data_IF_592602773762
#
_entry.id   IF_592602773762
#
_cell.length_a   1.000
_cell.length_b   1.000
_cell.length_c   1.000
_cell.angle_alpha   90.00
_cell.angle_beta   90.00
_cell.angle_gamma   90.00
#
_symmetry.space_group_name_H-M   'P 1'
#
loop_
_entity.id
_entity.type
_entity.pdbx_description
1 polymer ?
#
# COMPACT_ATOMS: atom_id res chain seq x y z
N UNK A 1 -25.63 9.42 -9.54
CA UNK A 1 -25.58 8.18 -10.71
C UNK A 1 -24.33 7.06 -9.77
N UNK A 2 -24.53 5.97 -9.97
CA UNK A 2 -23.00 5.15 -9.31
C UNK A 2 -22.43 4.10 -10.97
N UNK A 3 -21.04 4.65 -10.99
CA UNK A 3 -20.28 4.31 -11.64
C UNK A 3 -19.51 2.83 -11.66
N UNK A 4 -20.24 1.71 -12.35
CA UNK A 4 -19.75 0.54 -12.09
C UNK A 4 -18.55 0.50 -13.03
N UNK A 5 -17.35 0.27 -13.34
CA UNK A 5 -16.12 -0.02 -14.15
C UNK A 5 -16.20 -1.51 -14.14
N UNK A 6 -16.36 -2.37 -15.14
CA UNK A 6 -15.98 -3.36 -15.14
C UNK A 6 -14.97 -3.60 -17.00
N UNK A 7 -13.90 -3.47 -16.97
CA UNK A 7 -12.55 -3.09 -17.99
C UNK A 7 -11.41 -2.93 -17.35
N UNK A 8 -10.82 -3.08 -18.34
CA UNK A 8 -9.15 -2.56 -18.05
C UNK A 8 -9.29 -1.34 -18.51
N UNK A 9 -8.28 0.01 -17.85
CA UNK A 9 -8.24 1.00 -18.41
C UNK A 9 -7.84 1.26 -20.04
N UNK A 10 -8.09 2.13 -20.52
CA UNK A 10 -8.12 2.64 -21.91
C UNK A 10 -9.16 1.27 -22.91
N UNK A 11 -9.82 0.51 -22.97
CA UNK A 11 -10.38 -0.39 -23.71
C UNK A 11 -11.87 -0.34 -23.27
N UNK A 12 -12.73 0.67 -23.50
CA UNK A 12 -14.45 0.95 -23.05
C UNK A 12 -14.66 0.23 -24.17
N UNK A 13 -15.00 -1.28 -23.76
CA UNK A 13 -16.24 -2.44 -24.29
C UNK A 13 -17.49 -1.54 -24.78
N UNK A 14 -17.74 -0.54 -24.18
CA UNK A 14 -19.32 0.13 -24.49
C UNK A 14 -18.91 1.66 -24.33
N UNK A 15 -18.18 2.39 -25.05
CA UNK A 15 -17.83 3.69 -25.20
C UNK A 15 -18.61 4.17 -25.36
N UNK A 16 -20.11 4.01 -26.20
CA UNK A 16 -21.44 5.07 -26.68
C UNK A 16 -21.97 4.73 -25.79
N UNK A 17 -22.30 4.09 -24.72
CA UNK A 17 -22.86 3.89 -23.21
C UNK A 17 -22.29 5.26 -22.62
N UNK A 18 -21.60 5.66 -22.64
CA UNK A 18 -20.76 6.85 -21.90
C UNK A 18 -20.57 8.24 -22.56
N UNK A 19 -21.23 8.31 -24.05
CA UNK A 19 -20.90 9.48 -24.14
C UNK A 19 -21.39 10.84 -23.92
N UNK A 20 -22.70 10.42 -22.51
CA UNK A 20 -23.91 11.46 -22.26
C UNK A 20 -22.96 11.32 -20.87
N UNK A 21 -21.83 10.99 -20.07
CA UNK A 21 -22.09 10.54 -19.10
C UNK A 21 -20.52 11.84 -18.23
N UNK A 22 -21.42 11.82 -17.02
CA UNK A 22 -20.58 13.62 -16.36
C UNK A 22 -19.36 12.91 -16.06
N UNK A 23 -18.06 13.81 -16.07
CA UNK A 23 -16.77 13.61 -16.18
C UNK A 23 -16.80 13.50 -14.60
N UNK A 24 -17.09 13.41 -13.42
CA UNK A 24 -17.29 13.24 -12.45
C UNK A 24 -18.34 12.79 -11.73
N UNK A 25 -18.37 11.64 -10.70
CA UNK A 25 -19.53 10.87 -9.61
C UNK A 25 -19.56 11.16 -8.65
N UNK A 26 -20.94 11.61 -7.69
CA UNK A 26 -20.69 11.13 -6.62
C UNK A 26 -20.61 10.66 -5.53
N UNK A 27 -20.59 8.90 -6.38
CA UNK A 27 -20.73 7.36 -5.48
C UNK A 27 -19.91 6.80 -6.27
N UNK A 28 -18.72 6.33 -6.60
CA UNK A 28 -18.00 5.22 -7.15
C UNK A 28 -18.04 3.93 -6.52
N UNK A 29 -18.56 2.62 -7.36
CA UNK A 29 -18.79 1.31 -6.92
C UNK A 29 -17.68 0.28 -7.79
N UNK A 30 -16.27 -0.12 -7.39
CA UNK A 30 -15.78 -0.67 -8.47
C UNK A 30 -14.85 -1.90 -7.70
N UNK A 31 -14.60 -2.91 -9.22
CA UNK A 31 -13.75 -3.79 -8.53
C UNK A 31 -13.23 -4.17 -9.94
N UNK A 32 -12.30 -2.93 -9.90
CA UNK A 32 -10.97 -3.27 -10.92
C UNK A 32 -10.56 -4.66 -11.54
N UNK A 33 -9.92 -4.72 -12.88
CA UNK A 33 -9.35 -6.41 -12.99
C UNK A 33 -7.96 -6.19 -12.10
N UNK A 34 -7.71 -7.72 -11.53
CA UNK A 34 -6.20 -7.81 -10.74
C UNK A 34 -5.28 -8.04 -11.62
N UNK A 35 -4.04 -7.70 -11.34
CA UNK A 35 -2.65 -8.14 -11.36
C UNK A 35 -2.17 -8.32 -12.85
N UNK A 36 -3.27 -7.39 -13.94
CA UNK A 36 -3.29 -6.62 -15.01
C UNK A 36 -1.65 -5.71 -15.63
N UNK A 37 -1.09 -5.75 -16.74
CA UNK A 37 -0.23 -5.02 -16.97
C UNK A 37 -0.53 -4.25 -18.46
N UNK A 38 -0.67 -2.48 -18.04
CA UNK A 38 -1.23 -1.77 -19.06
C UNK A 38 0.54 -1.59 -19.71
N UNK A 39 -0.18 -1.45 -21.43
CA UNK A 39 1.32 -1.00 -22.09
C UNK A 39 1.55 0.85 -21.54
N UNK A 40 2.73 0.74 -22.37
CA UNK A 40 3.26 2.81 -21.84
C UNK A 40 2.95 3.52 -22.51
N UNK A 41 1.11 3.46 -23.94
CA UNK A 41 0.58 4.59 -24.47
C UNK A 41 -0.43 4.68 -23.56
N UNK A 42 -1.16 3.54 -22.48
CA UNK A 42 -1.84 3.74 -21.64
C UNK A 42 -1.62 4.79 -20.86
N UNK A 43 -0.28 3.99 -19.72
CA UNK A 43 -0.02 4.74 -18.78
C UNK A 43 0.26 6.26 -18.82
N UNK A 44 0.11 7.01 -20.13
CA UNK A 44 0.64 8.62 -20.58
C UNK A 44 -0.79 9.56 -20.14
N UNK A 45 -1.67 9.05 -19.55
CA UNK A 45 -3.19 9.35 -19.71
C UNK A 45 -3.13 9.70 -17.71
N UNK A 46 -1.51 9.06 -17.21
CA UNK A 46 -1.82 9.22 -15.81
C UNK A 46 -0.64 10.18 -15.55
N UNK A 47 -1.03 10.39 -14.20
CA UNK A 47 -0.20 11.43 -13.42
C UNK A 47 0.68 10.53 -12.85
N UNK A 48 0.43 9.42 -11.96
CA UNK A 48 1.77 8.45 -12.02
C UNK A 48 1.74 7.11 -12.53
N UNK A 49 2.81 7.34 -13.73
CA UNK A 49 2.84 6.16 -14.59
C UNK A 49 3.53 4.80 -13.97
N UNK A 50 2.36 4.05 -14.78
CA UNK A 50 3.01 2.42 -14.35
C UNK A 50 2.45 1.68 -14.63
N UNK A 51 3.15 0.57 -15.48
CA UNK A 51 2.40 -0.58 -15.71
C UNK A 51 1.41 -1.19 -14.72
N UNK A 52 1.05 -1.06 -13.56
CA UNK A 52 0.44 -1.93 -12.60
C UNK A 52 -1.27 -1.09 -13.03
N UNK A 53 -1.63 -2.17 -13.57
CA UNK A 53 -3.33 -1.70 -14.29
C UNK A 53 -4.13 -1.18 -12.63
N UNK A 54 -3.93 -1.94 -11.35
CA UNK A 54 -4.75 -1.68 -10.49
C UNK A 54 -4.49 -0.18 -9.89
N UNK A 55 -2.96 0.07 -10.07
CA UNK A 55 -3.09 1.49 -9.59
C UNK A 55 -3.57 2.68 -10.35
N UNK A 56 -3.06 2.49 -11.62
CA UNK A 56 -3.87 3.29 -12.43
C UNK A 56 -5.09 3.09 -13.01
N UNK A 57 -6.27 2.24 -12.37
CA UNK A 57 -7.35 2.48 -11.94
C UNK A 57 -7.99 2.87 -10.44
N UNK A 58 -6.95 3.01 -9.55
CA UNK A 58 -7.04 3.65 -8.27
C UNK A 58 -6.93 5.38 -8.60
N UNK A 59 -6.01 5.53 -9.26
CA UNK A 59 -6.21 7.12 -9.84
C UNK A 59 -7.08 7.45 -10.32
N UNK A 60 -7.73 6.70 -11.39
CA UNK A 60 -8.60 6.83 -12.59
C UNK A 60 -10.18 7.14 -11.64
N UNK A 61 -10.39 6.27 -10.60
CA UNK A 61 -11.19 6.68 -9.60
C UNK A 61 -11.15 7.88 -8.61
N UNK A 62 -9.89 8.12 -8.41
CA UNK A 62 -9.64 9.23 -7.60
C UNK A 62 -10.17 10.70 -8.76
N UNK A 63 -9.53 10.61 -10.28
CA UNK A 63 -9.79 11.59 -10.47
C UNK A 63 -11.27 11.42 -11.07
N UNK A 64 -12.20 10.74 -11.33
CA UNK A 64 -13.31 10.79 -11.51
C UNK A 64 -14.29 10.43 -10.57
N UNK A 65 -13.79 11.29 -9.32
CA UNK A 65 -14.70 11.55 -8.08
C UNK A 65 -14.91 13.09 -8.21
N UNK A 66 -16.30 13.11 -7.66
CA UNK A 66 -16.73 14.78 -7.19
C UNK A 66 -15.90 15.20 -6.38
N UNK A 67 -16.13 16.60 -6.09
CA UNK A 67 -15.32 17.43 -4.79
C UNK A 67 -15.52 16.69 -3.46
N UNK A 68 -16.99 16.01 -3.41
CA UNK A 68 -17.71 15.20 -2.06
C UNK A 68 -17.82 14.08 -2.23
N UNK A 69 -17.51 13.50 -3.71
CA UNK A 69 -17.88 12.33 -3.82
C UNK A 69 -17.33 11.21 -2.85
N UNK A 70 -18.04 9.73 -2.76
CA UNK A 70 -17.75 8.66 -2.13
C UNK A 70 -17.33 7.38 -2.97
N UNK A 71 -16.49 6.86 -2.48
CA UNK A 71 -16.07 5.60 -3.38
C UNK A 71 -16.08 4.36 -2.25
N UNK A 72 -16.67 3.22 -3.00
CA UNK A 72 -16.22 1.79 -2.45
C UNK A 72 -15.46 1.15 -3.18
N UNK A 73 -14.31 0.95 -3.07
CA UNK A 73 -13.31 -0.42 -4.51
C UNK A 73 -13.17 -1.45 -3.27
N UNK A 74 -12.86 -2.47 -4.38
CA UNK A 74 -12.05 -3.83 -4.17
C UNK A 74 -10.27 -3.50 -4.79
N UNK A 75 -9.17 -4.06 -3.98
CA UNK A 75 -8.01 -3.84 -4.73
C UNK A 75 -7.39 -5.21 -3.98
N UNK A 76 -6.32 -5.61 -4.77
CA UNK A 76 -5.32 -6.28 -4.57
C UNK A 76 -4.10 -5.59 -3.12
N UNK A 77 -4.00 -6.74 -2.39
CA UNK A 77 -3.59 -6.15 -1.21
C UNK A 77 -1.96 -5.53 -1.42
N UNK A 78 -1.43 -5.78 -2.53
CA UNK A 78 -0.16 -5.15 -3.83
C UNK A 78 -0.32 -3.63 -3.14
N UNK A 79 -1.39 -3.23 -3.61
CA UNK A 79 -1.93 -1.86 -3.71
C UNK A 79 -1.79 -1.43 -2.14
N UNK A 80 -2.04 -1.77 -0.78
CA UNK A 80 -1.77 -1.33 0.13
C UNK A 80 -0.36 -1.40 0.87
N UNK A 81 0.35 -2.15 0.55
CA UNK A 81 2.27 -2.40 1.06
C UNK A 81 3.03 -1.53 0.29
N UNK A 82 2.62 -2.32 -1.18
CA UNK A 82 4.07 -1.57 -2.10
C UNK A 82 4.44 -0.35 -1.60
N UNK A 83 5.85 -0.27 -1.57
CA UNK A 83 6.41 1.17 -1.74
C UNK A 83 7.66 1.24 -2.46
N UNK A 84 7.97 0.29 -3.28
CA UNK A 84 9.36 0.11 -3.96
C UNK A 84 9.21 0.63 -5.28
N UNK A 85 7.75 1.14 -5.80
CA UNK A 85 8.00 1.43 -7.03
C UNK A 85 6.35 3.43 -6.74
N UNK A 86 7.56 3.93 -7.55
CA UNK A 86 6.74 5.72 -6.77
C UNK A 86 5.56 5.62 -6.68
N UNK A 87 4.81 5.43 -8.17
CA UNK A 87 3.91 5.07 -8.55
C UNK A 87 2.83 4.80 -7.61
N UNK A 88 3.07 3.78 -6.99
CA UNK A 88 2.42 2.92 -5.60
C UNK A 88 2.28 3.87 -4.48
N UNK A 89 3.23 4.70 -4.37
CA UNK A 89 3.26 5.44 -2.86
C UNK A 89 2.65 6.75 -3.36
N UNK A 90 2.67 7.24 -4.54
CA UNK A 90 2.32 8.58 -4.91
C UNK A 90 0.80 8.26 -4.95
N UNK A 91 0.25 7.74 -5.66
CA UNK A 91 -0.87 7.30 -5.72
C UNK A 91 -1.99 7.14 -4.32
N UNK A 92 -1.14 6.47 -3.56
CA UNK A 92 -1.72 6.37 -1.65
C UNK A 92 -1.31 7.98 -1.38
N UNK A 93 -0.72 8.49 -1.51
CA UNK A 93 -0.02 10.03 -0.63
C UNK A 93 -1.08 10.78 -1.02
N UNK A 94 -1.89 10.91 -2.44
CA UNK A 94 -2.90 11.36 -3.37
C UNK A 94 -3.97 11.15 -2.25
N UNK A 95 -4.97 9.27 -2.27
CA UNK A 95 -5.56 9.14 -1.97
C UNK A 95 -5.23 9.23 -0.42
N UNK A 96 -4.61 9.90 0.64
CA UNK A 96 -4.39 10.08 1.93
C UNK A 96 -4.46 11.23 2.13
N UNK A 97 -4.37 12.29 0.91
CA UNK A 97 -3.99 13.74 1.21
C UNK A 97 -5.51 14.46 0.60
N UNK A 98 -6.01 13.84 -0.21
CA UNK A 98 -6.99 14.69 -1.28
C UNK A 98 -8.41 14.18 -1.06
N UNK A 99 -8.59 12.68 -0.25
CA UNK A 99 -9.64 11.68 0.69
C UNK A 99 -9.75 11.21 2.03
N UNK A 100 -10.55 11.15 2.79
CA UNK A 100 -10.77 10.66 4.02
C UNK A 100 -11.05 9.10 3.84
N UNK A 101 -9.96 8.20 3.64
CA UNK A 101 -10.01 6.57 3.73
C UNK A 101 -10.26 6.43 5.18
N UNK A 102 -11.71 6.55 5.46
CA UNK A 102 -12.09 5.80 6.44
C UNK A 102 -12.30 4.70 7.37
N UNK A 103 -11.76 3.98 6.07
CA UNK A 103 -12.36 2.11 6.48
C UNK A 103 -11.60 1.34 5.18
N UNK A 104 -10.60 0.38 5.95
CA UNK A 104 -10.22 -0.44 5.29
C UNK A 104 -10.77 -1.67 5.78
N UNK A 105 -11.24 -2.41 4.81
CA UNK A 105 -11.54 -4.33 5.27
C UNK A 105 -10.89 -5.24 3.95
N UNK A 106 -9.82 -5.98 5.32
CA UNK A 106 -8.85 -7.04 5.05
C UNK A 106 -9.83 -8.57 4.69
N UNK A 107 -9.87 -8.59 3.32
CA UNK A 107 -10.66 -9.78 2.76
C UNK A 107 -10.08 -11.59 3.39
N UNK A 108 -10.97 -12.58 3.34
CA UNK A 108 -10.19 -13.82 3.44
C UNK A 108 -9.08 -14.23 2.36
N UNK A 109 -8.27 -14.83 1.92
CA UNK A 109 -8.10 -15.52 0.97
C UNK A 109 -8.19 -16.24 0.55
N UNK A 110 -9.16 -16.17 -1.15
CA UNK A 110 -9.47 -16.98 -1.34
C UNK A 110 -11.23 -16.91 -1.83
N UNK A 111 -11.39 -15.34 -1.71
CA UNK A 111 -12.90 -14.99 -1.78
C UNK A 111 -13.35 -14.72 -3.24
N UNK A 112 -11.89 -14.47 -3.88
CA UNK A 112 -12.00 -14.70 -5.50
C UNK A 112 -11.59 -15.37 -6.17
N UNK A 113 -11.06 -16.46 -5.67
CA UNK A 113 -10.84 -17.77 -6.77
C UNK A 113 -11.68 -18.71 -7.89
N UNK A 114 -12.87 -18.27 -7.22
CA UNK A 114 -13.92 -18.79 -8.27
C UNK A 114 -13.79 -18.14 -9.87
N UNK A 115 -13.54 -16.69 -9.12
CA UNK A 115 -13.60 -15.99 -10.51
C UNK A 115 -11.89 -15.69 -11.59
N UNK A 116 -11.43 -16.68 -10.82
CA UNK A 116 -10.07 -16.72 -11.82
C UNK A 116 -9.13 -16.04 -11.13
N UNK A 117 -8.82 -15.34 -9.69
CA UNK A 117 -8.11 -14.33 -9.52
C UNK A 117 -8.07 -14.96 -7.38
N UNK A 118 -6.35 -15.74 -7.62
CA UNK A 118 -6.01 -15.83 -6.30
C UNK A 118 -5.51 -15.42 -5.17
N UNK A 119 -5.16 -13.45 -5.66
CA UNK A 119 -4.46 -12.83 -4.59
C UNK A 119 -5.15 -12.31 -3.72
N UNK A 120 -5.01 -11.92 -2.57
CA UNK A 120 -5.65 -11.94 -1.38
C UNK A 120 -5.97 -10.26 -1.59
N UNK A 121 -7.29 -9.75 -1.31
CA UNK A 121 -8.17 -8.34 -1.49
C UNK A 121 -8.67 -7.90 -0.41
N UNK A 122 -8.44 -6.66 -0.98
CA UNK A 122 -9.39 -5.35 0.74
C UNK A 122 -10.36 -4.96 -0.26
N UNK A 123 -11.33 -4.19 1.04
CA UNK A 123 -12.44 -3.22 0.58
C UNK A 123 -11.87 -1.79 0.78
N UNK A 124 -11.80 -0.44 0.27
CA UNK A 124 -11.35 0.47 0.19
C UNK A 124 -12.35 1.60 0.50
N UNK A 125 -13.01 2.24 1.40
CA UNK A 125 -14.14 3.11 1.57
C UNK A 125 -13.48 4.46 2.19
N UNK A 126 -13.66 5.49 1.29
CA UNK A 126 -12.97 6.97 0.93
C UNK A 126 -13.99 7.98 0.92
N UNK A 127 -14.27 9.13 1.38
CA UNK A 127 -14.64 10.44 0.29
C UNK A 127 -13.47 10.98 -0.02
N UNK A 128 -13.88 12.22 -0.99
CA UNK A 128 -13.23 12.91 -1.29
C UNK A 128 -13.40 14.65 -0.49
N UNK A 129 -12.59 14.86 -0.64
CA UNK A 129 -12.48 16.64 0.09
C UNK A 129 -11.83 16.72 1.53
N UNK A 130 -11.40 15.92 1.99
CA UNK A 130 -10.33 16.01 3.41
C UNK A 130 -9.47 14.88 3.56
N UNK A 131 -8.59 15.43 3.99
CA UNK A 131 -7.45 14.32 4.38
C UNK A 131 -7.88 13.35 5.19
N UNK A 132 -7.29 12.30 5.09
CA UNK A 132 -7.33 11.05 5.91
C UNK A 132 -6.57 11.39 7.44
N UNK A 133 -7.36 11.40 8.64
CA UNK A 133 -6.64 11.19 10.15
C UNK A 133 -6.36 9.59 10.49
N UNK A 134 -7.41 9.48 9.96
CA UNK A 134 -7.59 8.10 10.84
C UNK A 134 -8.05 6.56 10.06
N UNK A 135 -8.04 5.60 9.71
CA UNK A 135 -8.22 4.34 9.01
C UNK A 135 -8.65 3.57 10.57
N UNK A 136 -9.86 3.21 10.29
CA UNK A 136 -10.70 2.14 10.86
C UNK A 136 -10.30 0.52 10.22
N UNK A 137 -9.59 -0.12 10.59
CA UNK A 137 -9.52 -1.66 9.95
C UNK A 137 -10.43 -2.58 10.43
N UNK A 138 -10.82 -3.51 9.61
CA UNK A 138 -11.64 -4.63 9.99
C UNK A 138 -11.04 -6.23 8.99
N UNK A 139 -10.61 -6.78 9.73
CA UNK A 139 -9.55 -8.14 9.13
C UNK A 139 -10.57 -9.41 9.20
N UNK A 140 -10.85 -9.94 8.56
CA UNK A 140 -11.85 -11.10 7.73
C UNK A 140 -10.56 -12.10 7.46
N UNK A 141 -9.76 -11.90 7.46
CA UNK A 141 -8.58 -12.96 6.90
C UNK A 141 -8.16 -13.85 7.43
N UNK A 142 -8.04 -14.23 8.51
CA UNK A 142 -8.24 -15.67 9.35
C UNK A 142 -9.31 -16.67 8.63
N UNK A 143 -10.38 -16.04 8.14
CA UNK A 143 -11.25 -16.94 7.83
C UNK A 143 -11.15 -17.93 6.25
N UNK A 144 -11.37 -19.05 6.52
CA UNK A 144 -10.84 -19.86 5.55
C UNK A 144 -12.22 -19.59 4.51
N UNK A 145 -11.72 -19.92 3.48
CA UNK A 145 -12.63 -19.57 2.19
C UNK A 145 -12.65 -21.22 1.40
N UNK A 146 -13.08 -21.95 0.67
CA UNK A 146 -13.41 -22.45 -0.03
C UNK A 146 -14.59 -22.74 -0.74
N UNK A 147 -14.99 -24.29 -1.56
CA UNK A 147 -15.34 -24.36 -2.43
C UNK A 147 -16.92 -24.91 -1.78
N UNK A 148 -16.13 -25.84 -0.81
CA UNK A 148 -17.63 -26.31 0.46
C UNK A 148 -17.92 -25.05 1.60
N UNK A 149 -16.95 -24.17 1.51
CA UNK A 149 -17.19 -23.30 2.80
C UNK A 149 -16.88 -21.40 2.28
N UNK A 150 -18.42 -21.89 0.84
CA UNK A 150 -18.44 -20.39 0.75
C UNK A 150 -18.21 -19.06 1.51
N UNK A 151 -18.02 -17.77 0.97
CA UNK A 151 -17.70 -16.65 2.18
C UNK A 151 -19.45 -16.00 1.75
N UNK A 152 -19.83 -15.70 2.49
CA UNK A 152 -21.29 -15.66 2.75
C UNK A 152 -21.37 -13.64 3.81
N UNK A 153 -22.44 -13.23 3.60
CA UNK A 153 -23.12 -11.83 4.01
C UNK A 153 -23.02 -11.98 5.34
N UNK A 154 -23.71 -12.86 6.25
CA UNK A 154 -23.27 -13.44 7.63
C UNK A 154 -21.76 -13.04 8.10
N UNK A 155 -20.59 -13.16 7.37
CA UNK A 155 -19.50 -12.96 7.83
C UNK A 155 -19.23 -11.61 8.20
N UNK A 156 -20.44 -10.47 7.99
CA UNK A 156 -20.03 -9.11 7.80
C UNK A 156 -21.14 -8.34 9.13
N UNK A 157 -21.67 -9.57 9.51
CA UNK A 157 -22.56 -9.19 11.13
C UNK A 157 -22.23 -8.27 11.72
N UNK A 158 -21.17 -8.51 12.30
CA UNK A 158 -20.41 -7.49 13.38
C UNK A 158 -19.41 -6.34 13.09
N UNK A 159 -19.25 -6.66 11.34
CA UNK A 159 -18.92 -4.97 10.78
C UNK A 159 -20.15 -4.11 10.47
N UNK A 160 -21.25 -4.71 9.99
CA UNK A 160 -22.13 -3.68 10.36
C UNK A 160 -23.05 -2.85 11.64
N UNK A 161 -22.62 -3.78 12.87
CA UNK A 161 -23.01 -3.84 13.33
C UNK A 161 -21.84 -2.32 14.55
N UNK A 162 -20.58 -2.59 14.03
CA UNK A 162 -19.60 -1.85 14.61
C UNK A 162 -19.25 -0.41 13.40
N UNK A 163 -19.93 -0.43 12.46
CA UNK A 163 -19.53 0.08 11.47
C UNK A 163 -20.23 2.35 11.39
N UNK A 164 -21.26 1.93 12.02
CA UNK A 164 -21.80 3.38 12.32
C UNK A 164 -20.91 3.92 13.49
N UNK A 165 -20.20 3.67 14.47
CA UNK A 165 -19.46 4.18 14.98
C UNK A 165 -17.96 3.83 15.09
N UNK A 166 -17.50 3.19 14.09
CA UNK A 166 -16.19 2.20 13.88
C UNK A 166 -15.43 1.98 14.71
N UNK A 167 -16.51 1.30 16.02
CA UNK A 167 -15.83 0.83 17.35
C UNK A 167 -15.07 -0.41 17.16
N UNK A 168 -13.76 -0.04 18.00
CA UNK A 168 -12.87 -1.27 17.85
C UNK A 168 -13.28 -2.60 18.54
N UNK A 169 -12.70 -3.46 17.93
CA UNK A 169 -13.09 -5.28 18.88
C UNK A 169 -11.95 -6.06 18.56
N UNK A 170 -12.25 -7.49 18.91
CA UNK A 170 -11.33 -8.35 18.17
C UNK A 170 -11.24 -8.56 17.08
N UNK A 171 -12.06 -7.56 16.09
CA UNK A 171 -11.60 -7.96 14.65
C UNK A 171 -11.62 -6.54 13.80
N UNK A 172 -11.39 -5.69 14.66
CA UNK A 172 -11.12 -4.02 14.29
C UNK A 172 -10.63 -3.00 14.90
N UNK A 173 -9.65 -2.19 14.63
CA UNK A 173 -8.71 -1.10 15.13
C UNK A 173 -9.11 0.11 14.50
N UNK A 174 -8.55 1.09 15.07
CA UNK A 174 -8.10 2.41 14.43
C UNK A 174 -6.90 2.74 14.23
N UNK A 175 -6.17 3.26 13.23
CA UNK A 175 -4.80 3.56 12.82
C UNK A 175 -4.63 5.03 12.71
N UNK A 176 -4.41 5.85 13.66
CA UNK A 176 -3.74 7.51 13.77
C UNK A 176 -3.42 7.58 12.93
N UNK A 177 -3.52 8.39 11.07
CA UNK A 177 -2.72 8.23 10.41
C UNK A 177 -1.91 9.77 10.83
N UNK A 178 -2.30 10.61 11.15
CA UNK A 178 -2.38 12.24 11.45
C UNK A 178 -0.72 11.69 12.41
N UNK A 179 -0.56 10.95 13.37
CA UNK A 179 0.20 10.96 14.18
C UNK A 179 1.56 10.00 13.31
N UNK A 180 0.87 9.21 12.91
CA UNK A 180 1.82 7.96 12.24
C UNK A 180 2.65 8.80 11.35
N UNK A 181 2.36 9.91 10.36
CA UNK A 181 3.20 11.34 9.41
C UNK A 181 3.80 11.96 10.10
N UNK A 182 2.90 12.96 11.72
CA UNK A 182 3.70 13.41 12.21
C UNK A 182 5.19 12.87 13.11
N UNK A 183 5.11 11.37 13.69
CA UNK A 183 5.88 10.68 14.34
C UNK A 183 6.96 10.13 12.74
N UNK A 184 6.50 9.86 11.44
CA UNK A 184 8.06 9.75 10.52
C UNK A 184 8.50 10.99 10.22
N UNK A 185 7.79 12.57 10.10
CA UNK A 185 8.27 13.04 9.91
C UNK A 185 9.42 13.82 10.92
N UNK A 186 9.46 13.57 11.91
CA UNK A 186 10.02 13.80 13.16
C UNK A 186 11.35 12.76 13.13
N UNK A 187 11.10 11.45 12.92
CA UNK A 187 12.31 10.52 12.95
C UNK A 187 12.97 11.12 11.08
N UNK A 188 12.53 11.75 10.40
CA UNK A 188 13.44 11.83 9.03
C UNK A 188 13.68 13.16 8.86
N UNK A 189 13.66 14.51 10.04
CA UNK A 189 14.44 15.59 10.03
C UNK A 189 15.68 15.80 10.53
N UNK A 190 16.38 14.84 11.50
CA UNK A 190 17.74 14.66 11.48
C UNK A 190 18.22 14.93 10.40
N UNK A 191 17.46 13.75 9.16
CA UNK A 191 18.15 13.39 7.85
C UNK A 191 18.47 14.61 6.87
N UNK A 192 17.11 15.19 6.71
CA UNK A 192 16.63 16.55 6.28
C UNK A 192 17.98 17.64 6.58
N UNK A 193 17.89 17.59 7.83
CA UNK A 193 19.12 18.89 8.16
C UNK A 193 20.41 18.66 7.69
N UNK A 194 20.23 17.47 8.12
CA UNK A 194 22.35 16.95 7.59
C UNK A 194 22.45 16.94 6.08
N UNK A 195 21.39 16.25 5.42
CA UNK A 195 21.69 16.57 3.69
C UNK A 195 21.68 17.86 3.42
N UNK A 196 21.20 18.71 4.12
CA UNK A 196 20.96 20.28 3.99
C UNK A 196 22.07 21.05 4.20
N UNK A 197 22.41 20.44 4.97
CA UNK A 197 24.24 20.95 5.53
C UNK A 197 25.08 20.65 4.39
N UNK A 198 25.33 19.37 4.21
CA UNK A 198 25.72 18.60 3.18
C UNK A 198 25.94 19.93 2.04
N UNK A 199 24.75 19.83 1.78
CA UNK A 199 24.12 20.33 0.49
C UNK A 199 25.01 22.21 0.02
N UNK A 200 25.09 22.66 1.10
CA UNK A 200 25.13 23.95 1.52
C UNK A 200 26.96 24.32 1.79
N UNK A 201 27.50 23.14 2.09
CA UNK A 201 28.82 23.15 1.84
C UNK A 201 29.25 22.57 0.24
N UNK A 202 28.79 22.12 -0.26
CA UNK A 202 28.98 21.27 -1.76
C UNK A 202 28.79 22.83 -2.16
N UNK A 203 27.94 23.44 -2.09
CA UNK A 203 27.31 24.67 -3.08
C UNK A 203 28.76 25.81 -2.69
N UNK A 204 29.53 25.90 -0.91
CA UNK A 204 30.34 26.60 -1.12
C UNK A 204 30.92 26.17 -1.59
N UNK A 205 31.98 24.84 -1.60
CA UNK A 205 33.09 23.78 -2.98
C UNK A 205 32.65 24.81 -4.14
N UNK A 206 31.63 24.33 -4.60
CA UNK A 206 30.90 25.38 -6.35
C UNK A 206 31.31 26.28 -6.58
N UNK A 207 31.60 27.45 -5.23
CA UNK A 207 32.05 28.67 -5.44
C UNK A 207 33.15 28.97 -4.82
N UNK A 208 34.07 28.43 -4.73
CA UNK A 208 35.33 28.46 -4.56
C UNK A 208 36.06 27.72 -6.11
N UNK A 209 34.98 26.50 -6.25
CA UNK A 209 35.91 25.86 -7.46
C UNK A 209 35.56 27.26 -8.78
N UNK A 210 34.67 27.57 -9.20
CA UNK A 210 34.60 28.72 -10.14
C UNK A 210 35.78 29.85 -9.86
N UNK A 211 35.96 30.22 -8.38
CA UNK A 211 37.49 31.04 -8.16
C UNK A 211 38.73 30.49 -8.56
N UNK A 212 39.01 29.58 -8.20
CA UNK A 212 40.22 28.59 -8.16
C UNK A 212 40.35 28.81 -9.91
N UNK A 213 39.02 28.43 -10.64
CA UNK A 213 39.39 28.04 -12.12
C UNK A 213 39.46 29.47 -12.79
N UNK A 214 39.21 30.65 -12.17
CA UNK A 214 39.69 32.21 -12.79
C UNK A 214 41.24 32.18 -12.55
N UNK A 215 42.20 31.85 -11.17
CA UNK A 215 43.28 32.05 -10.90
C UNK A 215 44.44 31.83 -12.21
N UNK A 216 45.42 32.43 -12.65
CA UNK A 216 46.12 32.68 -13.36
C UNK A 216 47.62 32.68 -12.72
N UNK A 217 48.44 31.31 -12.52
CA UNK A 217 47.98 30.18 -14.02
C UNK A 217 46.71 29.70 -12.34
N UNK A 218 45.87 28.31 -13.10
CA UNK A 218 45.42 27.38 -12.36
C UNK A 218 45.95 26.67 -11.20
N UNK A 219 45.36 26.80 -10.15
CA UNK A 219 45.63 25.41 -9.18
C UNK A 219 45.32 24.71 -9.15
N UNK A 220 45.93 23.70 -10.18
CA UNK A 220 45.30 22.55 -10.71
C UNK A 220 45.12 21.44 -9.04
N UNK A 221 45.87 21.35 -8.74
CA UNK A 221 45.78 20.47 -7.31
C UNK A 221 44.37 21.03 -6.54
N UNK A 222 43.76 22.13 -6.50
CA UNK A 222 43.18 22.68 -5.60
C UNK A 222 42.19 22.82 -6.12
N UNK A 223 41.99 22.60 -7.67
CA UNK A 223 40.83 22.39 -8.55
C UNK A 223 40.02 21.03 -7.86
N UNK A 224 41.27 19.85 -8.77
CA UNK A 224 40.82 19.16 -8.46
C UNK A 224 40.24 18.42 -6.88
N UNK A 225 41.01 18.64 -5.80
CA UNK A 225 40.30 18.58 -4.20
C UNK A 225 39.17 19.43 -4.17
N UNK A 226 38.48 20.72 -4.63
CA UNK A 226 37.27 21.20 -4.72
C UNK A 226 36.33 20.27 -5.25
N UNK A 227 36.42 19.78 -6.76
CA UNK A 227 35.59 18.79 -7.51
C UNK A 227 35.55 17.43 -6.78
N UNK A 228 36.34 17.04 -5.99
CA UNK A 228 36.50 15.84 -5.10
C UNK A 228 35.78 16.25 -3.65
N UNK A 229 35.39 17.31 -3.24
CA UNK A 229 34.98 17.75 -2.05
C UNK A 229 33.21 18.22 -2.45
N UNK A 230 32.88 18.39 -3.85
CA UNK A 230 31.63 18.43 -4.23
C UNK A 230 30.60 17.24 -4.62
N UNK A 231 31.87 16.42 -5.20
CA UNK A 231 31.29 15.17 -5.28
C UNK A 231 30.90 14.11 -4.00
N UNK A 232 31.88 14.12 -3.27
CA UNK A 232 31.49 13.61 -1.91
C UNK A 232 30.75 14.03 -1.14
N UNK A 233 30.32 15.73 -0.92
CA UNK A 233 29.26 15.94 -0.36
C UNK A 233 27.66 15.98 -0.66
N UNK A 234 28.20 16.09 -2.31
CA UNK A 234 26.95 15.54 -3.33
C UNK A 234 25.93 13.96 -3.24
N UNK A 235 26.74 13.34 -2.50
CA UNK A 235 26.61 11.94 -2.63
C UNK A 235 26.21 11.91 -1.18
N UNK A 236 26.75 12.17 0.22
CA UNK A 236 26.08 12.27 1.64
C UNK A 236 25.18 12.82 1.31
N UNK A 237 24.64 13.97 1.11
CA UNK A 237 23.47 14.43 0.73
C UNK A 237 22.52 13.41 0.28
N UNK A 238 22.58 12.91 -1.43
CA UNK A 238 21.57 12.23 -1.83
C UNK A 238 21.56 11.02 -1.07
N UNK A 239 22.44 10.64 -0.05
CA UNK A 239 22.03 9.17 0.30
C UNK A 239 20.92 9.71 1.82
N UNK A 240 21.59 10.47 2.92
CA UNK A 240 20.66 11.27 3.49
C UNK A 240 19.05 11.72 3.18
N UNK A 241 18.94 12.12 2.07
CA UNK A 241 17.50 12.43 1.43
C UNK A 241 16.77 11.41 1.06
N UNK A 242 17.58 10.12 0.80
CA UNK A 242 16.80 8.45 0.45
C UNK A 242 16.82 8.26 1.99
N UNK A 243 17.46 8.39 2.63
CA UNK A 243 16.73 7.72 4.41
C UNK A 243 15.82 8.33 4.97
N UNK A 244 15.83 9.95 4.82
CA UNK A 244 14.06 10.78 5.44
C UNK A 244 13.27 10.29 4.23
N UNK A 245 13.40 10.37 2.79
CA UNK A 245 12.21 9.94 2.02
C UNK A 245 11.77 8.57 2.11
N UNK A 246 12.66 7.36 2.42
CA UNK A 246 12.20 5.87 2.87
C UNK A 246 11.61 6.13 4.39
N UNK A 247 12.13 6.81 5.27
CA UNK A 247 10.58 6.97 6.43
C UNK A 247 9.82 7.23 6.56
N UNK A 248 9.39 8.83 5.77
CA UNK A 248 8.62 9.64 4.89
C UNK A 248 7.60 8.23 4.15
N UNK A 249 7.99 7.94 3.13
CA UNK A 249 7.13 6.85 2.35
C UNK A 249 6.47 5.34 2.98
N UNK A 250 7.29 5.26 3.67
CA UNK A 250 7.18 4.09 4.88
C UNK A 250 5.28 4.14 5.57
N UNK A 251 4.97 5.13 6.01
CA UNK A 251 3.80 5.61 6.15
C UNK A 251 2.64 5.09 5.03
N UNK A 252 3.02 5.10 3.82
CA UNK A 252 1.88 4.84 3.16
C UNK A 252 2.15 3.44 2.62
N UNK A 253 2.55 2.59 3.71
CA UNK A 253 2.25 0.90 3.92
C UNK A 253 1.10 1.08 4.43
N UNK A 254 0.07 0.71 3.91
CA UNK A 254 -1.64 0.92 4.33
C UNK A 254 -1.59 -0.37 4.92
N UNK A 255 -0.65 -1.30 4.75
CA UNK A 255 -1.17 -3.16 5.71
C UNK A 255 -1.25 -2.58 6.74
N UNK A 256 -2.31 -2.91 7.62
CA UNK A 256 -2.21 -3.10 9.10
C UNK A 256 -2.38 -4.88 9.52
N UNK A 257 -1.18 -5.10 10.50
CA UNK A 257 -1.50 -6.38 10.82
C UNK A 257 -2.88 -6.21 12.28
N UNK A 258 -3.62 -7.05 12.35
CA UNK A 258 -4.82 -6.99 13.39
C UNK A 258 -3.66 -7.03 14.41
N UNK A 259 -3.70 -5.93 15.51
CA UNK A 259 -2.64 -6.15 16.70
C UNK A 259 -3.68 -6.80 17.83
N UNK A 260 -5.01 -7.51 17.73
CA UNK A 260 -6.16 -8.12 18.36
C UNK A 260 -5.92 -9.41 18.23
N UNK A 261 -4.87 -10.05 17.55
CA UNK A 261 -5.10 -11.32 17.11
C UNK A 261 -4.26 -12.12 17.88
N UNK A 262 -5.14 -12.99 18.27
CA UNK A 262 -5.05 -14.07 19.72
C UNK A 262 -4.36 -15.30 18.74
N UNK A 263 -2.41 -15.14 18.75
CA UNK A 263 -1.62 -16.17 18.34
C UNK A 263 -2.16 -17.21 19.65
N UNK A 264 -2.80 -18.30 18.59
CA UNK A 264 -2.72 -19.86 19.64
C UNK A 264 -1.90 -20.19 19.16
N UNK A 265 -0.40 -19.80 19.87
CA UNK A 265 1.11 -20.41 19.95
C UNK A 265 0.92 -21.89 20.63
N UNK A 266 0.74 -22.76 19.82
CA UNK A 266 1.28 -23.98 20.11
C UNK A 266 1.60 -24.20 21.21
N UNK A 267 1.81 -23.98 22.67
CA UNK A 267 2.31 -24.30 23.69
C UNK A 267 3.13 -25.96 24.14
N UNK A 268 2.17 -26.29 23.05
CA UNK A 268 3.04 -28.28 23.38
C UNK A 268 4.95 -28.49 23.26
N UNK A 269 5.14 -28.73 24.02
CA UNK A 269 6.54 -28.88 24.01
C UNK A 269 6.53 -30.21 23.44
N UNK A 270 8.55 -30.21 23.08
CA UNK A 270 8.58 -31.37 22.04
C UNK A 270 8.51 -32.93 22.42
N UNK A 271 8.22 -32.94 23.96
CA UNK A 271 7.89 -33.99 24.08
C UNK A 271 6.26 -34.43 23.96
N UNK A 272 5.49 -33.47 23.86
CA UNK A 272 4.13 -33.44 24.05
C UNK A 272 3.77 -34.10 22.89
N UNK A 273 4.52 -33.00 21.98
CA UNK A 273 4.18 -33.38 20.10
C UNK A 273 4.87 -34.79 19.94
N UNK A 274 5.80 -35.44 20.13
CA UNK A 274 6.66 -36.03 20.01
C UNK A 274 5.18 -37.35 20.74
N UNK A 275 4.96 -37.69 22.14
CA UNK A 275 3.91 -38.20 22.42
C UNK A 275 2.59 -38.55 21.40
N UNK A 276 2.28 -37.51 21.24
CA UNK A 276 1.20 -37.32 20.32
C UNK A 276 1.60 -37.84 18.77
N UNK A 277 2.99 -37.56 18.27
CA UNK A 277 3.10 -38.65 17.11
C UNK A 277 3.08 -39.90 17.15
N UNK A 278 3.50 -40.48 18.25
CA UNK A 278 3.77 -41.89 18.78
C UNK A 278 2.29 -42.77 18.87
N UNK A 279 1.48 -41.68 19.53
CA UNK A 279 -0.49 -41.81 19.61
C UNK A 279 -0.76 -41.85 18.16
N UNK A 280 -0.81 -41.75 17.13
CA UNK A 280 -1.02 -41.18 16.01
C UNK A 280 -0.64 -42.40 14.93
N UNK A 281 0.43 -42.86 15.13
CA UNK A 281 1.30 -43.74 14.62
C UNK A 281 0.85 -45.30 15.08
N UNK A 282 0.32 -45.50 16.53
CA UNK A 282 -0.18 -46.45 16.87
C UNK A 282 -1.46 -46.97 16.56
N UNK A 283 -2.25 -45.37 15.93
CA UNK A 283 -3.80 -45.78 15.41
C UNK A 283 -3.62 -46.32 13.81
N UNK A 284 -2.55 -45.16 12.88
CA UNK A 284 -2.45 -45.52 12.00
C UNK A 284 -1.93 -47.24 11.06
N UNK A 285 -1.31 -47.88 12.35
CA UNK A 285 -0.94 -49.25 12.53
C UNK A 285 -1.51 -49.98 12.75
N UNK A 286 -2.86 -49.58 13.63
CA UNK A 286 -3.78 -50.27 13.66
C UNK A 286 -5.09 -50.17 12.73
N UNK A 287 -5.47 -49.64 12.11
CA UNK A 287 -6.03 -48.93 10.94
C UNK A 287 -5.45 -50.00 10.02
N UNK A 288 -4.05 -49.63 9.67
CA UNK A 288 -3.44 -50.52 8.30
C UNK A 288 -3.58 -51.83 8.78
N UNK A 289 -3.39 -52.32 9.74
CA UNK A 289 -3.93 -54.30 10.25
C UNK A 289 -5.25 -54.87 9.96
N UNK A 290 -6.33 -53.40 9.77
CA UNK A 290 -7.36 -53.74 9.88
C UNK A 290 -7.82 -54.03 8.23
N UNK A 291 -6.67 -53.40 7.36
CA UNK A 291 -6.89 -53.53 6.11
C UNK A 291 -6.46 -54.20 5.53
N UNK A 292 -5.59 -55.05 5.97
CA UNK A 292 -4.55 -56.20 5.61
C UNK A 292 -5.35 -57.69 6.03
N UNK A 293 -6.24 -57.57 7.13
CA UNK A 293 -7.00 -58.30 7.77
C UNK A 293 -8.33 -59.22 6.60
#
# INVERSE_FOLDING_TARGET
MAHLTHGAPGRLLYDGLFTTAPATFDCVLSNPPFGGKEGKEAQTHFAFKTGATQVLFLQHVLDSLSAEGRCGIVVDEGVLFRTNESAFVDTKRKLLEECDLHCIVSLPGGVFTAAGAGVKTNLLFFNRGKPTEKIWYYDLSDIKVGKKKPFTIDRFDEFFKLLNKRKDSDRSWTVDFTKRKAIARTEAEPFHREALKKEQAANGWKADLKELKKAKPPKKKAIAEADAKIKELGKEARELRSKAEAIENAVFDLKAVNPNTRVEADTRTPAQLIKEIEKYGKEIEKALARLKS
#
